data_IF_474754696942
#
_entry.id   IF_474754696942
#
_cell.length_a   1.000
_cell.length_b   1.000
_cell.length_c   1.000
_cell.angle_alpha   90.00
_cell.angle_beta   90.00
_cell.angle_gamma   90.00
#
_symmetry.space_group_name_H-M   'P 1'
#
loop_
_entity.id
_entity.type
_entity.pdbx_description
1 polymer ?
#
# COMPACT_ATOMS: atom_id res chain seq x y z
N UNK A 1 -27.79 -13.55 -9.72
CA UNK A 1 -26.44 -13.34 -10.48
C UNK A 1 -26.10 -14.04 -11.89
N UNK A 2 -26.10 -13.90 -12.65
CA UNK A 2 -25.60 -14.01 -14.18
C UNK A 2 -25.35 -15.52 -14.62
N UNK A 3 -24.62 -15.86 -13.62
CA UNK A 3 -23.42 -16.82 -13.79
C UNK A 3 -23.92 -18.27 -13.21
N UNK A 4 -25.50 -18.41 -12.43
CA UNK A 4 -26.37 -19.33 -12.59
C UNK A 4 -26.82 -20.31 -13.66
N UNK A 5 -26.48 -20.16 -15.08
CA UNK A 5 -26.46 -20.50 -16.25
C UNK A 5 -25.12 -21.11 -16.60
N UNK A 6 -24.17 -20.83 -16.03
CA UNK A 6 -22.84 -21.20 -16.69
C UNK A 6 -22.67 -22.15 -16.66
N UNK A 7 -21.70 -22.62 -17.81
CA UNK A 7 -21.10 -24.60 -17.35
C UNK A 7 -19.37 -24.30 -17.21
N UNK A 8 -19.76 -24.24 -15.77
CA UNK A 8 -17.86 -24.31 -15.43
C UNK A 8 -17.09 -25.31 -15.49
N UNK A 9 -17.92 -26.25 -16.17
CA UNK A 9 -16.98 -27.99 -16.19
C UNK A 9 -16.74 -28.07 -17.33
N UNK A 10 -17.16 -27.09 -18.81
CA UNK A 10 -16.70 -27.31 -19.93
C UNK A 10 -15.92 -25.85 -20.07
N UNK A 11 -15.23 -25.40 -19.21
CA UNK A 11 -14.36 -24.06 -18.86
C UNK A 11 -12.46 -24.61 -18.79
N UNK A 12 -11.97 -23.91 -19.41
CA UNK A 12 -10.37 -23.75 -18.46
C UNK A 12 -10.38 -23.20 -17.27
N UNK A 13 -9.52 -23.11 -16.51
CA UNK A 13 -9.39 -22.45 -14.85
C UNK A 13 -9.31 -20.94 -15.66
N UNK A 14 -8.66 -20.42 -16.49
CA UNK A 14 -8.82 -18.80 -16.57
C UNK A 14 -9.91 -18.58 -16.91
N UNK A 15 -11.22 -19.15 -17.75
CA UNK A 15 -12.47 -18.79 -18.12
C UNK A 15 -12.82 -18.64 -17.02
N UNK A 16 -13.23 -19.67 -16.04
CA UNK A 16 -13.72 -19.77 -14.75
C UNK A 16 -13.34 -18.39 -13.55
N UNK A 17 -12.09 -18.37 -13.86
CA UNK A 17 -11.16 -17.28 -12.94
C UNK A 17 -12.21 -15.67 -13.18
N UNK A 18 -11.91 -15.62 -14.69
CA UNK A 18 -12.04 -14.64 -15.56
C UNK A 18 -13.88 -14.41 -14.97
N UNK A 19 -14.68 -15.00 -15.41
CA UNK A 19 -15.95 -14.66 -15.17
C UNK A 19 -16.44 -14.42 -13.67
N UNK A 20 -15.83 -15.68 -12.39
CA UNK A 20 -15.81 -15.15 -11.11
C UNK A 20 -15.32 -14.22 -10.73
N UNK A 21 -14.68 -13.59 -11.49
CA UNK A 21 -13.92 -11.86 -11.18
C UNK A 21 -15.17 -11.21 -11.65
N UNK A 22 -15.62 -11.20 -13.07
CA UNK A 22 -16.44 -10.38 -13.17
C UNK A 22 -17.51 -9.91 -12.55
N UNK A 23 -18.44 -11.13 -12.14
CA UNK A 23 -19.44 -11.42 -11.18
C UNK A 23 -19.84 -11.39 -9.69
N UNK A 24 -18.10 -11.00 -8.80
CA UNK A 24 -17.72 -10.78 -7.78
C UNK A 24 -18.18 -9.40 -7.49
N UNK A 25 -18.80 -8.73 -8.37
CA UNK A 25 -19.25 -7.16 -7.92
C UNK A 25 -20.48 -7.13 -7.82
N UNK A 26 -20.80 -6.19 -6.94
CA UNK A 26 -22.53 -6.11 -6.57
C UNK A 26 -23.01 -5.12 -7.91
N UNK A 27 -24.42 -4.80 -7.97
CA UNK A 27 -25.15 -4.35 -8.62
C UNK A 27 -25.58 -3.27 -8.02
N UNK A 28 -24.79 -1.88 -7.92
CA UNK A 28 -25.48 -1.01 -6.98
C UNK A 28 -26.34 -0.12 -7.11
N UNK A 29 -26.98 -0.51 -8.86
CA UNK A 29 -28.64 0.03 -8.76
C UNK A 29 -29.52 -0.62 -8.56
N UNK A 30 -28.95 -1.93 -8.08
CA UNK A 30 -30.00 -3.31 -7.49
C UNK A 30 -30.50 -2.53 -6.62
N UNK A 31 -31.89 -2.26 -6.04
CA UNK A 31 -32.55 -1.85 -4.60
C UNK A 31 -31.89 -0.23 -4.03
N UNK A 32 -31.15 0.54 -5.68
CA UNK A 32 -31.30 2.03 -5.76
C UNK A 32 -32.43 3.01 -5.80
N UNK A 33 -33.23 1.76 -6.74
CA UNK A 33 -34.75 2.63 -7.21
C UNK A 33 -35.70 2.17 -6.49
N UNK A 34 -36.94 3.09 -6.42
CA UNK A 34 -38.00 2.73 -5.22
C UNK A 34 -38.75 1.42 -5.70
N UNK A 35 -38.75 0.95 -7.11
CA UNK A 35 -39.42 0.02 -7.92
C UNK A 35 -38.78 -1.33 -7.30
N UNK A 36 -37.41 -1.86 -6.23
CA UNK A 36 -36.77 -2.86 -6.57
C UNK A 36 -36.90 -3.24 -5.07
N UNK A 37 -38.33 -3.56 -4.19
CA UNK A 37 -38.57 -4.28 -3.01
C UNK A 37 -38.14 -5.74 -2.76
N UNK A 38 -37.47 -5.92 -1.59
CA UNK A 38 -36.61 -6.98 -0.72
C UNK A 38 -35.36 -7.74 -2.21
N UNK A 39 -34.82 -6.95 -2.39
CA UNK A 39 -33.59 -7.19 -3.17
C UNK A 39 -32.32 -7.20 -2.49
N UNK A 40 -30.91 -6.53 -2.86
CA UNK A 40 -29.94 -6.71 -2.77
C UNK A 40 -29.80 -5.77 -1.34
N UNK A 41 -30.19 -4.36 -1.66
CA UNK A 41 -30.01 -3.23 -0.51
C UNK A 41 -30.97 -3.70 0.47
N UNK A 42 -31.63 -4.57 0.73
CA UNK A 42 -32.10 -4.97 2.14
C UNK A 42 -31.36 -6.17 2.79
N UNK A 43 -31.04 -6.89 1.76
CA UNK A 43 -30.12 -7.89 2.36
C UNK A 43 -29.19 -7.83 3.06
N UNK A 44 -28.35 -6.47 2.15
CA UNK A 44 -26.87 -5.30 2.40
C UNK A 44 -27.10 -5.05 3.51
N UNK A 45 -28.68 -4.21 3.99
CA UNK A 45 -28.34 -3.52 5.31
C UNK A 45 -28.98 -4.48 6.40
N UNK A 46 -29.25 -5.13 6.18
CA UNK A 46 -29.78 -6.40 7.29
C UNK A 46 -28.23 -7.05 7.58
N UNK A 47 -27.57 -7.48 7.19
CA UNK A 47 -26.35 -7.90 7.04
C UNK A 47 -25.15 -6.98 7.94
N UNK A 48 -25.05 -5.87 7.18
CA UNK A 48 -24.23 -4.20 7.70
C UNK A 48 -24.75 -4.49 9.46
N UNK A 49 -26.60 -4.40 9.64
CA UNK A 49 -26.12 -3.75 11.22
C UNK A 49 -26.22 -4.96 11.68
N UNK A 50 -26.34 -6.56 11.47
CA UNK A 50 -26.03 -7.57 12.00
C UNK A 50 -24.42 -7.71 12.52
N UNK A 51 -23.15 -7.22 11.43
CA UNK A 51 -21.97 -6.86 12.04
C UNK A 51 -21.93 -5.40 12.84
N UNK A 52 -22.47 -4.60 12.62
CA UNK A 52 -23.15 -3.52 13.90
C UNK A 52 -22.77 -3.99 15.02
N UNK A 53 -23.99 -4.63 15.25
CA UNK A 53 -24.34 -5.55 16.81
C UNK A 53 -23.24 -6.25 16.99
N UNK A 54 -23.00 -7.06 16.21
CA UNK A 54 -21.58 -8.33 17.02
C UNK A 54 -19.99 -7.39 17.05
N UNK A 55 -19.60 -6.25 16.63
CA UNK A 55 -18.74 -5.45 17.08
C UNK A 55 -19.06 -3.95 17.79
N UNK A 56 -19.60 -3.87 18.77
CA UNK A 56 -20.19 -2.90 19.37
C UNK A 56 -18.75 -1.31 19.60
N UNK A 57 -17.98 -1.89 20.01
CA UNK A 57 -16.74 -0.55 20.19
C UNK A 57 -16.35 -0.38 18.62
N UNK A 58 -16.43 -1.29 17.65
CA UNK A 58 -16.16 -0.35 16.50
C UNK A 58 -16.79 1.23 15.48
N UNK A 59 -15.94 1.56 15.40
CA UNK A 59 -16.31 2.92 14.37
C UNK A 59 -16.54 2.96 13.24
N UNK A 60 -15.92 2.27 12.32
CA UNK A 60 -15.67 2.26 11.10
C UNK A 60 -15.61 0.79 10.57
N UNK A 61 -16.77 0.71 9.54
CA UNK A 61 -17.15 -0.54 8.86
C UNK A 61 -17.09 -0.37 7.38
N UNK A 62 -16.28 -0.93 6.74
CA UNK A 62 -16.18 -1.24 5.51
C UNK A 62 -16.94 -2.09 4.22
N UNK A 63 -17.30 -1.00 3.45
CA UNK A 63 -18.14 -1.02 2.72
C UNK A 63 -17.28 -1.51 1.18
N UNK A 64 -16.36 -3.03 1.21
CA UNK A 64 -15.37 -3.44 0.30
C UNK A 64 -16.29 -3.45 -1.06
N UNK A 65 -15.68 -3.68 -2.07
CA UNK A 65 -15.87 -3.82 -3.25
C UNK A 65 -14.65 -4.78 -3.67
N UNK A 66 -15.21 -5.79 -4.39
CA UNK A 66 -14.19 -7.22 -5.28
C UNK A 66 -12.95 -6.31 -5.62
N UNK A 67 -11.69 -6.98 -5.23
CA UNK A 67 -10.30 -6.64 -5.88
C UNK A 67 -9.97 -6.80 -7.43
N UNK A 68 -10.62 -6.38 -8.19
CA UNK A 68 -10.50 -6.45 -9.52
C UNK A 68 -11.05 -5.32 -10.20
N UNK A 69 -10.59 -4.85 -11.43
CA UNK A 69 -11.32 -4.33 -12.09
C UNK A 69 -12.63 -4.22 -13.20
N UNK A 70 -13.26 -5.17 -12.46
CA UNK A 70 -15.02 -5.40 -13.37
C UNK A 70 -15.57 -3.95 -12.46
N UNK A 71 -16.79 -3.68 -13.58
CA UNK A 71 -18.13 -3.55 -12.57
C UNK A 71 -19.32 -4.11 -12.89
N UNK A 72 -20.45 -4.05 -12.68
CA UNK A 72 -21.43 -4.24 -13.07
C UNK A 72 -21.92 -3.61 -14.16
N UNK A 73 -22.07 -4.33 -15.73
CA UNK A 73 -22.81 -3.95 -17.08
C UNK A 73 -24.08 -4.43 -16.98
N UNK A 74 -25.18 -4.55 -16.27
CA UNK A 74 -26.45 -4.13 -16.62
C UNK A 74 -26.77 -2.79 -17.17
N UNK A 75 -28.02 -3.32 -18.09
CA UNK A 75 -28.47 -2.01 -18.33
C UNK A 75 -28.29 -0.73 -17.69
N UNK A 76 -28.88 -0.91 -16.36
CA UNK A 76 -29.21 0.36 -15.50
C UNK A 76 -27.40 0.50 -15.12
N UNK A 77 -26.79 0.01 -14.64
CA UNK A 77 -25.66 0.37 -14.36
C UNK A 77 -24.95 1.34 -15.31
N UNK A 78 -24.96 0.68 -16.78
CA UNK A 78 -24.15 1.34 -17.46
C UNK A 78 -25.11 2.70 -17.75
N UNK A 79 -25.87 2.84 -18.04
CA UNK A 79 -26.73 4.19 -18.00
C UNK A 79 -26.21 5.11 -17.33
N UNK A 80 -26.00 4.51 -15.57
CA UNK A 80 -26.07 5.30 -14.41
C UNK A 80 -24.44 5.73 -15.02
N UNK A 81 -23.38 4.89 -14.88
CA UNK A 81 -21.83 4.84 -15.09
C UNK A 81 -21.76 6.26 -16.02
N UNK A 82 -23.06 6.04 -16.93
CA UNK A 82 -22.57 7.27 -18.09
C UNK A 82 -22.79 8.87 -17.79
N UNK A 83 -23.59 8.92 -16.53
CA UNK A 83 -23.65 9.96 -15.87
C UNK A 83 -22.64 10.06 -14.77
N UNK A 84 -22.74 9.77 -13.96
CA UNK A 84 -21.91 9.72 -12.59
C UNK A 84 -20.59 8.89 -12.49
N UNK A 85 -20.23 8.61 -13.87
CA UNK A 85 -19.13 7.04 -13.78
C UNK A 85 -19.30 6.56 -12.73
N UNK A 86 -18.20 5.06 -12.18
CA UNK A 86 -18.40 3.84 -11.37
C UNK A 86 -18.44 4.47 -10.07
N UNK A 87 -17.90 5.31 -9.64
CA UNK A 87 -17.70 5.66 -8.05
C UNK A 87 -18.77 6.30 -7.93
N UNK A 88 -19.58 7.39 -8.75
CA UNK A 88 -20.56 7.84 -8.14
C UNK A 88 -21.84 6.90 -8.28
N UNK A 89 -22.10 5.51 -9.16
CA UNK A 89 -22.70 4.97 -8.92
C UNK A 89 -22.73 4.16 -7.43
N UNK A 90 -21.52 3.73 -7.24
CA UNK A 90 -21.31 3.61 -5.91
C UNK A 90 -21.62 4.03 -4.82
N UNK A 91 -21.14 5.72 -4.72
CA UNK A 91 -21.29 6.31 -3.64
C UNK A 91 -22.84 6.63 -3.64
N UNK A 92 -23.80 6.46 -4.48
CA UNK A 92 -25.49 6.77 -4.53
C UNK A 92 -26.09 5.67 -3.89
N UNK A 93 -25.27 4.48 -3.80
CA UNK A 93 -25.64 3.32 -3.22
C UNK A 93 -25.51 3.34 -1.71
N UNK A 94 -23.78 3.73 -1.31
CA UNK A 94 -23.57 4.07 -0.05
C UNK A 94 -23.76 5.01 0.90
N UNK A 95 -24.95 6.27 -0.26
CA UNK A 95 -25.77 7.37 0.45
C UNK A 95 -26.90 6.93 0.71
N UNK A 96 -27.49 5.64 0.22
CA UNK A 96 -28.87 4.99 0.62
C UNK A 96 -28.92 4.19 2.26
N UNK A 97 -27.50 3.53 1.83
CA UNK A 97 -27.12 2.37 3.04
C UNK A 97 -27.05 3.43 4.63
N UNK A 98 -26.32 4.43 3.98
CA UNK A 98 -25.97 5.44 5.10
C UNK A 98 -26.81 6.31 5.59
N UNK A 99 -28.08 6.49 4.78
CA UNK A 99 -28.76 7.03 5.50
C UNK A 99 -29.92 5.98 5.81
N UNK A 100 -30.22 4.66 5.57
CA UNK A 100 -30.69 4.01 6.60
C UNK A 100 -30.15 3.55 7.57
N UNK A 101 -28.68 3.19 7.55
CA UNK A 101 -28.28 2.90 8.93
C UNK A 101 -28.27 4.38 9.91
N UNK A 102 -28.58 5.43 9.53
CA UNK A 102 -28.16 6.53 10.58
C UNK A 102 -29.79 6.37 11.44
N UNK A 103 -31.15 6.09 10.63
CA UNK A 103 -32.13 5.47 10.28
C UNK A 103 -32.42 4.48 11.90
N UNK A 104 -31.95 3.42 11.36
CA UNK A 104 -31.52 2.33 12.21
C UNK A 104 -30.95 2.55 13.63
N UNK A 105 -29.83 3.29 13.82
CA UNK A 105 -29.08 3.69 15.15
C UNK A 105 -30.49 4.53 15.50
N UNK A 106 -31.06 5.24 14.90
CA UNK A 106 -31.92 6.29 15.75
C UNK A 106 -33.13 5.65 16.38
N UNK A 107 -33.42 4.62 15.96
CA UNK A 107 -34.60 4.41 15.85
C UNK A 107 -34.86 2.84 16.91
N UNK A 108 -34.02 2.07 16.48
CA UNK A 108 -34.24 0.93 16.42
C UNK A 108 -33.26 0.15 17.49
N UNK A 109 -32.17 0.56 17.61
CA UNK A 109 -30.38 0.06 17.89
C UNK A 109 -30.75 0.29 19.26
N UNK A 110 -31.13 1.11 20.06
CA UNK A 110 -30.98 1.18 21.36
C UNK A 110 -29.58 2.00 22.11
N UNK A 111 -29.25 2.41 21.08
CA UNK A 111 -27.76 3.42 21.14
C UNK A 111 -27.72 4.36 19.90
N UNK A 112 -28.72 5.39 19.93
CA UNK A 112 -28.85 6.40 18.96
C UNK A 112 -27.82 7.66 18.93
N UNK A 113 -26.96 7.41 19.61
CA UNK A 113 -25.71 8.93 20.03
C UNK A 113 -24.27 7.66 18.96
N UNK A 114 -24.22 6.30 19.06
CA UNK A 114 -22.99 5.91 18.57
C UNK A 114 -22.73 6.37 16.87
N UNK A 115 -21.59 6.67 17.36
CA UNK A 115 -20.40 6.99 16.00
C UNK A 115 -20.37 6.23 15.03
N UNK A 116 -20.76 5.80 13.87
CA UNK A 116 -20.28 4.91 12.82
C UNK A 116 -19.90 5.66 11.88
N UNK A 117 -19.29 5.17 11.10
CA UNK A 117 -18.92 5.75 9.59
C UNK A 117 -18.74 4.75 8.69
N UNK A 118 -19.67 4.79 7.52
CA UNK A 118 -19.31 3.48 6.18
C UNK A 118 -17.91 3.82 5.47
N UNK A 119 -17.10 3.19 5.36
CA UNK A 119 -16.25 3.53 4.59
C UNK A 119 -16.10 2.70 2.87
N UNK A 120 -16.26 3.80 1.90
CA UNK A 120 -16.08 3.24 0.20
C UNK A 120 -14.85 3.57 0.20
N UNK A 121 -14.57 2.66 -0.75
CA UNK A 121 -12.93 2.77 -1.40
C UNK A 121 -13.28 3.80 -2.72
N UNK A 122 -12.07 4.89 -2.59
CA UNK A 122 -11.57 5.17 -4.24
C UNK A 122 -10.69 4.24 -4.32
N UNK A 123 -10.18 3.47 -5.46
CA UNK A 123 -9.70 2.39 -5.70
C UNK A 123 -9.98 2.08 -6.95
N UNK A 124 -9.05 1.53 -7.76
CA UNK A 124 -9.09 0.92 -9.23
C UNK A 124 -10.18 1.55 -9.89
N UNK A 125 -11.68 1.32 -10.31
CA UNK A 125 -12.35 1.57 -11.46
C UNK A 125 -13.17 2.73 -10.53
N UNK A 126 -13.20 2.80 -9.33
CA UNK A 126 -13.95 3.50 -8.51
C UNK A 126 -12.57 4.61 -7.63
N UNK A 127 -11.92 5.09 -8.79
CA UNK A 127 -10.46 6.15 -7.98
C UNK A 127 -11.36 7.32 -7.94
N UNK A 128 -11.62 7.68 -9.11
CA UNK A 128 -11.77 8.76 -10.05
C UNK A 128 -13.24 9.04 -9.23
N UNK A 129 -13.36 10.64 -8.68
CA UNK A 129 -14.00 10.91 -8.24
C UNK A 129 -15.64 11.59 -9.22
N UNK A 130 -16.90 11.63 -8.70
CA UNK A 130 -18.13 11.68 -9.42
C UNK A 130 -18.14 13.00 -9.87
N UNK A 131 -17.03 14.09 -10.09
CA UNK A 131 -17.11 15.51 -10.59
C UNK A 131 -17.22 15.60 -11.76
N UNK A 132 -17.79 16.73 -12.53
CA UNK A 132 -17.55 17.66 -13.58
C UNK A 132 -16.27 18.75 -13.42
N UNK A 133 -16.29 19.13 -14.53
CA UNK A 133 -14.96 20.45 -14.58
C UNK A 133 -16.08 21.87 -14.88
N UNK A 134 -16.41 22.92 -13.94
CA UNK A 134 -16.63 24.30 -14.31
C UNK A 134 -15.14 24.88 -14.22
N UNK A 135 -15.11 25.64 -15.41
CA UNK A 135 -14.28 26.74 -14.80
C UNK A 135 -12.71 26.23 -14.91
N UNK A 136 -12.24 24.98 -14.62
CA UNK A 136 -11.25 24.28 -14.45
C UNK A 136 -11.18 24.10 -12.79
N UNK A 137 -12.24 24.14 -12.37
CA UNK A 137 -12.55 23.84 -10.77
C UNK A 137 -13.29 22.44 -10.89
N UNK A 138 -13.52 21.33 -10.03
CA UNK A 138 -13.85 19.99 -9.92
C UNK A 138 -15.53 20.37 -9.18
N UNK A 139 -16.54 20.22 -9.52
CA UNK A 139 -17.69 20.25 -9.15
C UNK A 139 -18.66 19.02 -8.56
N UNK A 140 -19.22 18.65 -8.02
CA UNK A 140 -20.06 17.30 -7.95
C UNK A 140 -20.81 17.79 -8.94
N UNK A 141 -20.97 16.13 -9.71
CA UNK A 141 -22.42 15.93 -10.80
C UNK A 141 -23.41 16.42 -10.39
N UNK A 142 -23.99 16.34 -9.38
CA UNK A 142 -25.12 16.57 -8.53
C UNK A 142 -25.02 16.54 -6.95
N UNK A 143 -26.44 16.66 -6.22
CA UNK A 143 -26.49 16.47 -4.94
C UNK A 143 -26.40 14.80 -5.02
N UNK A 144 -26.59 14.15 -5.39
CA UNK A 144 -27.03 12.51 -5.30
C UNK A 144 -25.69 11.98 -5.18
N UNK A 145 -24.33 12.51 -5.79
CA UNK A 145 -22.86 12.08 -5.61
C UNK A 145 -22.26 12.63 -4.10
N UNK A 146 -22.90 13.59 -3.78
CA UNK A 146 -22.06 14.18 -2.33
C UNK A 146 -22.34 13.02 -1.07
N UNK A 147 -21.13 12.67 -0.48
CA UNK A 147 -21.20 11.62 0.73
C UNK A 147 -21.72 12.15 2.01
N UNK A 148 -22.84 11.31 2.52
CA UNK A 148 -23.59 11.28 3.84
C UNK A 148 -22.09 11.49 4.83
N UNK A 149 -22.43 12.83 5.73
CA UNK A 149 -21.57 13.08 6.73
C UNK A 149 -21.15 11.76 7.62
N UNK A 150 -21.78 10.86 7.57
CA UNK A 150 -21.35 9.16 7.91
C UNK A 150 -20.62 8.36 7.23
N UNK A 151 -19.99 8.82 5.66
CA UNK A 151 -19.64 7.98 4.88
C UNK A 151 -18.09 9.10 4.81
N UNK A 152 -17.32 7.67 5.18
CA UNK A 152 -15.80 8.10 4.36
C UNK A 152 -15.37 7.37 3.53
N UNK A 153 -14.61 8.55 3.14
CA UNK A 153 -13.73 7.72 1.55
C UNK A 153 -12.32 7.28 1.75
N UNK A 154 -12.03 5.93 1.63
CA UNK A 154 -10.61 5.24 1.53
C UNK A 154 -10.36 5.65 -0.29
N UNK A 155 -9.43 6.65 0.38
CA UNK A 155 -8.67 6.76 -1.24
C UNK A 155 -7.01 5.61 -0.71
N UNK A 156 -7.14 4.62 -1.75
CA UNK A 156 -6.04 3.84 -1.76
C UNK A 156 -5.05 3.55 -3.00
N UNK A 157 -4.08 4.49 -3.64
CA UNK A 157 -3.12 5.37 -4.43
C UNK A 157 -2.43 4.02 -5.46
N UNK A 158 -3.00 2.79 -5.05
CA UNK A 158 -2.11 1.29 -5.59
C UNK A 158 -0.92 1.73 -6.64
N UNK A 159 -1.55 1.74 -7.78
CA UNK A 159 -1.25 1.90 -8.92
C UNK A 159 -0.45 2.97 -9.71
N UNK A 160 -1.46 4.28 -9.08
CA UNK A 160 -1.41 5.66 -9.96
C UNK A 160 -0.89 6.84 -9.21
N UNK A 161 0.36 6.67 -8.03
CA UNK A 161 1.26 7.07 -7.25
C UNK A 161 2.71 6.51 -7.62
N UNK A 162 3.87 8.13 -7.48
CA UNK A 162 4.96 8.11 -7.40
C UNK A 162 5.02 7.88 -5.94
N UNK A 163 5.76 7.62 -5.35
CA UNK A 163 5.75 7.34 -3.43
C UNK A 163 6.65 7.92 -3.23
N UNK A 164 8.03 8.25 -3.98
CA UNK A 164 8.91 9.41 -3.57
C UNK A 164 8.48 10.41 -3.66
N UNK A 165 7.12 10.65 -3.76
CA UNK A 165 6.83 12.55 -3.89
C UNK A 165 5.25 12.28 -2.99
N UNK A 166 5.42 13.67 -2.63
CA UNK A 166 3.64 13.50 -1.98
C UNK A 166 2.80 13.23 -2.85
N UNK A 167 2.02 12.60 -1.80
CA UNK A 167 0.27 12.22 -2.58
C UNK A 167 0.14 13.29 -3.42
N UNK A 168 -0.22 14.34 -3.04
CA UNK A 168 -0.73 15.28 -3.96
C UNK A 168 0.53 16.07 -4.87
N UNK A 169 0.96 15.53 -5.28
CA UNK A 169 2.18 16.40 -5.70
C UNK A 169 1.65 16.85 -7.14
N UNK A 170 1.63 18.06 -7.77
CA UNK A 170 0.81 18.56 -9.03
C UNK A 170 1.89 17.71 -10.00
N UNK A 171 3.01 18.04 -10.18
CA UNK A 171 3.75 17.50 -11.20
C UNK A 171 4.38 15.97 -11.41
N UNK A 172 4.94 15.21 -10.26
CA UNK A 172 4.94 13.80 -10.62
C UNK A 172 3.25 12.76 -10.17
N UNK A 173 2.55 13.32 -9.11
CA UNK A 173 1.34 12.77 -8.79
C UNK A 173 -0.22 13.36 -9.20
N UNK A 174 0.16 14.01 -10.43
CA UNK A 174 -0.96 14.80 -11.26
C UNK A 174 -2.15 14.13 -11.25
N UNK A 175 -2.41 13.09 -11.55
CA UNK A 175 -3.67 12.01 -11.06
C UNK A 175 -4.02 11.64 -9.68
N UNK A 176 -3.37 11.80 -8.66
CA UNK A 176 -4.07 11.22 -7.38
C UNK A 176 -4.30 12.75 -6.84
N UNK A 177 -3.36 13.70 -7.17
CA UNK A 177 -3.66 15.23 -6.89
C UNK A 177 -5.18 15.77 -7.32
N UNK A 178 -4.98 15.55 -8.42
CA UNK A 178 -6.64 15.44 -9.34
C UNK A 178 -7.96 14.80 -8.61
N UNK A 179 -7.41 13.40 -8.31
CA UNK A 179 -8.55 13.00 -7.43
C UNK A 179 -9.00 12.99 -5.79
N UNK A 180 -7.78 13.77 -5.57
CA UNK A 180 -8.32 14.67 -3.77
C UNK A 180 -9.08 15.42 -4.27
N UNK A 181 -8.71 16.57 -4.49
CA UNK A 181 -8.77 17.79 -5.41
C UNK A 181 -10.58 17.77 -5.43
N UNK A 182 -10.90 16.80 -6.60
CA UNK A 182 -12.28 16.12 -6.90
C UNK A 182 -13.00 15.95 -5.49
N UNK A 183 -12.11 14.34 -4.72
CA UNK A 183 -13.35 14.71 -3.46
C UNK A 183 -13.21 15.10 -2.68
N UNK A 184 -12.37 15.97 -2.34
CA UNK A 184 -12.33 17.01 -1.32
C UNK A 184 -13.90 18.08 -1.62
N UNK A 185 -14.24 17.63 -2.88
CA UNK A 185 -15.58 18.41 -2.85
C UNK A 185 -16.95 17.48 -2.83
N UNK A 186 -16.96 16.42 -2.69
CA UNK A 186 -17.88 15.45 -2.53
C UNK A 186 -18.38 15.13 -0.95
N UNK A 187 -16.63 14.40 -0.34
CA UNK A 187 -17.06 14.21 1.11
C UNK A 187 -16.01 14.72 1.91
N UNK A 188 -16.16 14.97 3.39
CA UNK A 188 -16.19 15.34 4.31
C UNK A 188 -15.00 14.93 5.35
N UNK A 189 -15.10 13.27 5.35
CA UNK A 189 -14.78 12.46 5.92
C UNK A 189 -13.76 11.47 4.73
N UNK A 190 -12.43 11.02 5.74
CA UNK A 190 -11.37 10.24 4.64
C UNK A 190 -10.59 9.06 5.17
N UNK A 191 -10.57 7.89 4.97
CA UNK A 191 -9.42 7.16 5.15
C UNK A 191 -8.39 7.09 4.18
N UNK A 192 -6.79 6.73 4.34
CA UNK A 192 -6.02 6.46 3.70
C UNK A 192 -5.77 5.12 3.84
N UNK A 193 -5.36 3.93 2.54
CA UNK A 193 -4.65 3.31 2.61
C UNK A 193 -3.36 3.06 1.71
N UNK A 194 -2.08 3.58 2.45
CA UNK A 194 -0.90 3.92 2.37
C UNK A 194 -0.66 2.36 1.99
N UNK A 195 0.41 2.73 1.11
CA UNK A 195 1.13 1.11 0.75
C UNK A 195 3.21 1.97 1.02
N UNK A 196 3.53 1.49 1.63
CA UNK A 196 4.90 1.40 2.18
C UNK A 196 6.16 0.16 1.70
N UNK A 197 5.82 -0.64 0.50
CA UNK A 197 7.24 -1.35 0.60
C UNK A 197 6.90 -1.79 -1.17
N UNK A 198 7.90 -2.48 -1.81
CA UNK A 198 7.69 -2.67 -3.17
C UNK A 198 7.52 -4.36 -3.08
N UNK A 199 6.17 -4.50 -3.96
CA UNK A 199 5.50 -5.77 -3.41
C UNK A 199 6.49 -6.94 -4.48
N UNK A 200 6.91 -6.70 -5.24
CA UNK A 200 8.03 -7.46 -5.71
C UNK A 200 9.38 -7.40 -5.74
N UNK A 201 10.02 -6.83 -4.99
CA UNK A 201 11.08 -6.37 -4.74
C UNK A 201 11.36 -6.34 -3.04
N UNK A 202 11.02 -7.07 -1.99
CA UNK A 202 10.88 -6.92 -0.20
C UNK A 202 12.09 -7.00 -0.20
N UNK A 203 13.07 -7.02 -0.38
CA UNK A 203 14.59 -6.79 -0.04
C UNK A 203 15.42 -5.48 -0.11
N UNK A 204 14.51 -4.57 -1.21
CA UNK A 204 15.17 -3.05 -1.34
C UNK A 204 14.01 -2.36 -0.67
N UNK A 205 15.47 -1.51 -0.08
CA UNK A 205 15.01 -0.44 1.08
C UNK A 205 13.70 0.64 0.11
N UNK A 206 12.72 0.74 0.80
CA UNK A 206 11.73 1.83 0.44
C UNK A 206 11.65 3.45 0.51
N UNK A 207 11.69 3.97 -0.32
CA UNK A 207 12.40 5.67 -0.35
C UNK A 207 10.99 6.47 0.52
N UNK A 208 10.20 6.18 2.06
CA UNK A 208 9.55 6.87 2.54
C UNK A 208 9.66 8.07 3.14
N UNK A 209 11.45 8.00 3.44
CA UNK A 209 11.58 9.43 4.21
C UNK A 209 11.34 10.51 3.79
N UNK A 210 11.53 10.95 2.59
CA UNK A 210 11.31 12.30 1.84
C UNK A 210 9.91 12.72 1.57
N UNK A 211 8.66 11.81 1.98
CA UNK A 211 7.19 11.86 2.13
C UNK A 211 6.54 11.87 3.00
N UNK A 212 6.69 10.80 4.31
CA UNK A 212 6.26 10.44 5.37
C UNK A 212 5.42 11.71 5.93
N UNK A 213 6.20 12.96 6.53
CA UNK A 213 5.35 13.98 7.02
C UNK A 213 4.73 14.52 6.44
N UNK A 214 5.28 15.13 5.09
CA UNK A 214 4.26 15.82 4.03
C UNK A 214 3.11 15.32 3.96
N UNK A 215 3.00 13.63 3.94
CA UNK A 215 1.96 13.02 3.32
C UNK A 215 0.66 13.23 4.54
N UNK A 216 1.53 12.76 5.93
CA UNK A 216 0.66 13.16 6.87
C UNK A 216 -0.04 14.52 7.06
N UNK A 217 0.56 15.53 6.80
CA UNK A 217 0.02 16.88 6.53
C UNK A 217 -1.08 16.75 6.17
N UNK A 218 -0.26 16.34 4.40
CA UNK A 218 -2.02 16.30 3.58
C UNK A 218 -3.07 15.67 4.09
N UNK A 219 -3.12 14.66 4.51
CA UNK A 219 -4.03 14.13 5.29
C UNK A 219 -4.39 14.18 6.29
N UNK A 220 -4.12 15.25 7.19
CA UNK A 220 -4.51 16.02 8.00
C UNK A 220 -5.41 17.42 7.39
N UNK A 221 -5.14 17.63 6.89
CA UNK A 221 -5.72 19.38 5.55
C UNK A 221 -6.97 18.37 5.31
N UNK A 222 -6.92 16.95 4.66
CA UNK A 222 -7.91 15.79 4.15
C UNK A 222 -8.92 15.98 5.13
N UNK A 223 -9.22 16.18 6.47
CA UNK A 223 -9.94 15.61 7.86
C UNK A 223 -9.70 13.95 7.86
N UNK A 224 -8.88 13.00 7.65
CA UNK A 224 -8.41 12.11 7.41
C UNK A 224 -8.59 11.35 8.80
N UNK A 225 -9.53 10.15 9.15
CA UNK A 225 -9.43 9.80 10.57
C UNK A 225 -9.29 8.86 10.61
N UNK A 226 -8.65 7.78 9.12
CA UNK A 226 -7.68 6.81 9.53
C UNK A 226 -7.01 6.67 8.71
N UNK A 227 -5.71 5.63 9.06
CA UNK A 227 -4.63 5.66 8.18
C UNK A 227 -4.54 3.79 8.15
N UNK A 228 -4.57 3.34 6.86
CA UNK A 228 -4.35 1.94 7.44
C UNK A 228 -2.75 2.12 6.32
N UNK A 229 -1.60 1.44 6.49
CA UNK A 229 0.01 1.43 6.63
C UNK A 229 -0.03 -0.19 5.84
N UNK A 230 -0.05 -0.31 4.79
CA UNK A 230 0.25 -1.88 4.25
C UNK A 230 1.58 -2.10 4.13
N UNK A 231 2.06 -3.24 4.78
CA UNK A 231 3.45 -3.83 4.60
C UNK A 231 3.11 -4.81 3.72
N UNK A 232 4.57 -5.35 3.90
CA UNK A 232 4.25 -7.31 3.35
C UNK A 232 4.35 -8.15 4.40
N UNK A 233 3.27 -9.02 4.80
CA UNK A 233 2.97 -9.72 5.84
C UNK A 233 3.84 -11.49 5.69
N UNK A 234 4.28 -11.39 4.27
CA UNK A 234 4.61 -12.59 3.95
C UNK A 234 6.08 -12.60 4.27
N UNK A 235 7.05 -11.74 4.95
CA UNK A 235 8.45 -11.74 4.71
C UNK A 235 8.74 -11.12 6.39
N UNK A 236 10.19 -11.72 6.71
CA UNK A 236 10.67 -11.88 8.03
C UNK A 236 11.03 -10.22 8.23
N UNK A 237 11.27 -9.41 7.32
CA UNK A 237 11.47 -7.92 7.58
C UNK A 237 11.94 -7.67 6.51
N UNK A 238 11.51 -6.08 5.83
CA UNK A 238 11.72 -5.31 4.95
C UNK A 238 12.87 -4.26 5.36
N UNK A 239 14.27 -4.46 4.29
CA UNK A 239 14.91 -2.71 4.84
C UNK A 239 14.26 -1.58 5.52
N UNK A 240 14.87 -0.86 6.28
CA UNK A 240 14.20 0.17 7.13
C UNK A 240 13.10 0.34 7.64
N UNK A 241 12.12 -1.28 7.34
CA UNK A 241 10.58 -1.25 7.65
C UNK A 241 10.59 -0.97 9.42
N UNK A 242 11.35 -1.25 10.18
CA UNK A 242 11.33 -0.91 11.56
C UNK A 242 11.34 0.26 11.78
N UNK A 243 12.28 0.93 11.38
CA UNK A 243 12.33 2.48 11.36
C UNK A 243 11.48 3.53 11.12
N UNK A 244 10.54 2.73 9.59
CA UNK A 244 9.28 3.42 8.78
C UNK A 244 8.06 2.93 9.84
N UNK A 245 7.95 1.95 10.57
CA UNK A 245 6.89 1.72 11.56
C UNK A 245 7.35 2.77 12.97
N UNK A 246 8.25 2.93 13.59
CA UNK A 246 8.47 3.77 14.64
C UNK A 246 8.15 5.44 14.04
N UNK A 247 8.67 5.79 12.82
CA UNK A 247 8.38 6.76 12.34
C UNK A 247 7.41 7.59 12.00
N UNK A 248 6.25 6.77 11.58
CA UNK A 248 4.63 6.88 11.62
C UNK A 248 4.07 6.73 12.29
N UNK A 249 4.54 6.17 13.39
CA UNK A 249 3.86 6.11 15.04
C UNK A 249 4.13 7.32 15.64
N UNK A 250 5.26 7.72 15.69
CA UNK A 250 5.62 8.86 16.21
C UNK A 250 5.19 10.04 15.92
N UNK A 251 4.93 10.31 13.95
CA UNK A 251 4.40 11.42 13.50
C UNK A 251 3.01 11.12 13.98
N UNK A 252 2.24 10.18 13.46
CA UNK A 252 0.82 9.98 13.65
C UNK A 252 0.12 10.37 15.76
N UNK A 253 1.26 10.39 16.30
CA UNK A 253 0.83 11.28 17.79
C UNK A 253 1.55 12.48 17.74
N UNK A 254 2.52 12.96 16.92
CA UNK A 254 3.21 14.15 17.38
C UNK A 254 3.40 14.60 16.00
N UNK A 255 2.67 15.33 15.15
CA UNK A 255 2.93 15.31 14.06
C UNK A 255 3.87 16.81 13.35
N UNK A 256 4.29 17.54 14.70
CA UNK A 256 5.09 18.67 14.63
C UNK A 256 6.79 18.05 14.89
N UNK A 257 7.06 16.66 15.03
CA UNK A 257 8.23 15.85 15.68
C UNK A 257 9.24 16.24 14.27
N UNK A 258 10.57 16.21 13.90
CA UNK A 258 11.33 16.55 13.10
C UNK A 258 12.12 14.97 12.71
N UNK A 259 11.74 14.51 11.39
CA UNK A 259 11.77 12.90 10.95
C UNK A 259 12.89 12.58 10.72
N UNK A 260 14.19 13.77 10.76
CA UNK A 260 15.47 12.99 10.61
C UNK A 260 15.67 12.91 12.62
N UNK A 261 15.18 13.77 13.18
CA UNK A 261 15.46 13.57 14.73
C UNK A 261 15.01 12.03 14.83
N UNK A 262 13.74 11.56 14.59
CA UNK A 262 12.98 10.34 15.07
C UNK A 262 13.70 9.00 13.71
N UNK A 263 14.73 9.47 13.02
CA UNK A 263 15.36 8.31 12.44
C UNK A 263 16.54 8.27 13.16
N UNK A 264 17.08 8.98 13.62
CA UNK A 264 18.32 9.43 13.59
C UNK A 264 18.62 8.40 15.69
N UNK A 265 17.59 9.05 16.16
CA UNK A 265 17.28 8.30 17.66
C UNK A 265 17.00 6.77 17.24
N UNK A 266 15.65 6.39 16.49
CA UNK A 266 16.02 4.88 16.54
C UNK A 266 17.04 4.22 15.74
N UNK A 267 18.03 4.73 15.16
CA UNK A 267 19.21 3.94 14.76
C UNK A 267 20.40 3.69 15.61
N UNK A 268 20.11 4.81 16.75
CA UNK A 268 21.28 4.79 17.77
C UNK A 268 20.63 4.27 18.58
N UNK A 269 19.74 3.63 18.83
CA UNK A 269 18.62 2.97 19.84
C UNK A 269 19.06 1.26 19.25
N UNK A 270 18.19 1.08 18.06
CA UNK A 270 18.00 -0.43 17.72
C UNK A 270 19.86 -0.54 17.09
N UNK A 271 20.58 0.10 16.24
CA UNK A 271 21.66 -0.53 15.88
C UNK A 271 23.21 -0.50 16.89
N UNK A 272 23.36 0.46 17.81
CA UNK A 272 23.62 0.86 18.68
C UNK A 272 25.35 0.61 18.02
N UNK A 273 26.59 -0.08 18.29
CA UNK A 273 27.72 -0.09 17.64
C UNK A 273 27.80 0.39 16.16
N UNK A 274 26.85 -0.16 15.62
CA UNK A 274 27.04 -0.03 14.12
C UNK A 274 25.61 0.78 13.51
N UNK A 275 25.53 1.65 14.86
CA UNK A 275 24.72 3.14 14.06
C UNK A 275 25.35 3.88 13.31
N UNK A 276 26.71 4.51 13.59
CA UNK A 276 27.36 5.34 12.53
C UNK A 276 27.00 4.81 11.03
N UNK A 277 26.92 3.82 10.62
CA UNK A 277 27.14 3.10 9.63
C UNK A 277 25.98 2.68 8.79
N UNK A 278 24.80 2.67 9.50
CA UNK A 278 23.66 2.52 9.34
C UNK A 278 22.92 3.66 8.90
N UNK A 279 23.45 4.83 9.67
CA UNK A 279 23.09 6.63 9.36
C UNK A 279 24.40 6.88 7.88
N UNK A 280 25.21 6.30 7.99
CA UNK A 280 26.10 6.70 6.52
C UNK A 280 25.17 5.81 5.07
N UNK A 281 24.57 4.57 5.41
CA UNK A 281 24.05 4.10 4.64
C UNK A 281 22.44 4.88 4.08
N UNK A 282 21.89 5.07 4.82
CA UNK A 282 20.94 6.15 4.78
C UNK A 282 20.94 7.55 4.03
N UNK A 283 21.96 8.09 4.34
CA UNK A 283 22.49 9.26 3.89
C UNK A 283 22.80 8.85 2.61
N UNK A 284 23.68 7.91 2.41
CA UNK A 284 24.42 7.21 0.81
C UNK A 284 23.17 7.43 -0.57
N UNK A 285 22.28 6.11 0.51
CA UNK A 285 20.77 6.21 -0.28
C UNK A 285 20.46 7.23 -0.55
N UNK A 286 19.37 8.10 0.23
CA UNK A 286 19.07 9.27 -0.08
C UNK A 286 20.06 10.34 -1.24
N UNK A 287 21.26 10.06 -1.13
CA UNK A 287 21.73 11.23 -2.17
C UNK A 287 21.75 10.58 -3.34
N UNK A 288 22.10 8.91 -3.12
CA UNK A 288 21.80 8.47 -4.88
C UNK A 288 20.59 8.39 -5.28
N UNK A 289 19.85 8.18 -4.64
CA UNK A 289 17.98 8.35 -4.79
C UNK A 289 17.77 9.63 -5.81
N UNK A 290 18.00 11.02 -4.87
CA UNK A 290 17.78 11.91 -5.54
C UNK A 290 19.03 12.60 -6.96
N UNK A 291 19.90 11.93 -6.90
CA UNK A 291 21.08 12.33 -8.17
C UNK A 291 21.36 11.32 -9.17
N UNK A 292 20.90 9.87 -8.74
CA UNK A 292 20.42 9.05 -10.01
C UNK A 292 19.78 8.30 -9.98
N UNK A 293 18.55 7.77 -8.98
CA UNK A 293 17.54 6.68 -9.54
C UNK A 293 16.48 7.66 -10.15
N UNK A 294 16.01 8.50 -9.33
CA UNK A 294 15.28 9.87 -10.13
C UNK A 294 15.30 9.83 -10.93
N UNK A 295 16.46 10.89 -11.37
CA UNK A 295 16.75 11.12 -13.00
C UNK A 295 16.71 10.13 -13.82
N UNK A 296 17.13 8.57 -13.79
CA UNK A 296 17.00 7.35 -14.69
C UNK A 296 15.48 6.86 -14.52
N UNK A 297 14.57 8.14 -14.21
CA UNK A 297 13.26 7.42 -14.56
C UNK A 297 12.51 6.84 -13.22
N UNK A 298 12.49 6.93 -12.13
CA UNK A 298 12.54 6.04 -11.22
C UNK A 298 10.59 6.43 -11.38
N UNK A 299 9.64 5.14 -11.39
CA UNK A 299 8.64 5.32 -11.56
C UNK A 299 7.67 5.59 -9.58
N UNK A 300 8.54 5.02 -8.79
CA UNK A 300 8.08 5.19 -8.01
C UNK A 300 6.77 4.69 -6.87
N UNK A 301 6.49 3.39 -7.91
CA UNK A 301 5.41 2.42 -7.73
C UNK A 301 5.67 1.22 -6.88
N UNK A 302 4.42 0.83 -6.15
CA UNK A 302 4.87 -0.41 -5.31
C UNK A 302 5.53 -1.68 -6.25
N UNK A 303 5.05 -1.51 -7.23
CA UNK A 303 5.62 -2.61 -8.45
C UNK A 303 7.03 -2.55 -9.43
N UNK A 304 7.54 -1.17 -9.10
CA UNK A 304 8.37 -0.92 -9.26
C UNK A 304 9.78 -1.89 -9.99
N UNK A 305 10.29 -2.44 -10.36
CA UNK A 305 11.34 -3.35 -10.61
C UNK A 305 12.81 -2.84 -10.22
N UNK A 306 12.53 -2.42 -9.06
CA UNK A 306 13.83 -2.03 -8.61
C UNK A 306 15.13 -2.33 -8.47
N UNK A 307 15.33 -3.84 -9.21
CA UNK A 307 16.79 -4.20 -9.34
C UNK A 307 16.97 -4.09 -10.66
N UNK A 308 17.46 -2.55 -11.02
CA UNK A 308 17.76 -2.27 -12.50
C UNK A 308 19.00 -1.73 -12.52
N UNK A 309 20.01 -2.02 -13.51
CA UNK A 309 21.45 -1.57 -13.60
C UNK A 309 21.38 0.04 -14.17
N UNK A 310 20.02 0.51 -14.77
CA UNK A 310 20.11 2.20 -14.93
C UNK A 310 19.62 2.40 -14.02
N UNK A 311 19.29 2.29 -12.41
CA UNK A 311 19.17 2.90 -10.77
C UNK A 311 20.72 2.43 -10.70
N UNK A 312 20.98 1.34 -10.28
CA UNK A 312 21.90 0.72 -9.90
C UNK A 312 23.19 0.76 -10.23
N UNK A 313 24.26 1.51 -10.01
CA UNK A 313 25.74 1.24 -10.23
C UNK A 313 26.28 -0.24 -10.26
N UNK A 314 27.38 -0.89 -10.30
CA UNK A 314 28.42 -1.68 -9.63
C UNK A 314 28.82 -1.36 -8.84
N UNK A 315 29.54 -0.17 -8.79
CA UNK A 315 30.36 1.06 -7.97
C UNK A 315 29.02 1.24 -6.51
N UNK A 316 27.99 1.43 -6.88
CA UNK A 316 27.28 2.42 -5.74
C UNK A 316 26.84 1.16 -4.56
N UNK A 317 26.64 -0.49 -5.67
CA UNK A 317 26.55 -1.87 -4.78
C UNK A 317 27.41 -2.20 -4.17
N UNK A 318 29.03 -2.01 -4.38
CA UNK A 318 30.12 -2.00 -3.60
C UNK A 318 30.52 -1.41 -2.53
N UNK A 319 30.32 0.31 -2.64
CA UNK A 319 29.89 1.52 -1.69
C UNK A 319 29.45 0.77 -0.69
N UNK A 320 28.43 0.66 -0.85
CA UNK A 320 27.16 0.34 0.25
C UNK A 320 27.23 -0.99 0.93
N UNK A 321 28.48 -2.13 0.04
CA UNK A 321 28.86 -3.46 0.65
C UNK A 321 29.86 -2.84 1.80
N UNK A 322 30.92 -2.24 1.56
CA UNK A 322 31.96 -1.06 2.28
C UNK A 322 31.46 -0.62 3.58
N UNK A 323 30.29 -0.14 3.50
CA UNK A 323 29.85 0.57 4.47
C UNK A 323 29.04 -0.25 5.71
N UNK A 324 28.41 -1.44 4.71
CA UNK A 324 28.20 -2.56 5.44
C UNK A 324 29.61 -3.42 6.60
N UNK A 325 30.59 -3.60 5.43
CA UNK A 325 31.75 -4.50 6.25
C UNK A 325 32.18 -3.58 7.00
N UNK A 326 32.13 -2.14 7.18
CA UNK A 326 32.37 -1.48 8.97
C UNK A 326 31.46 -1.74 9.93
N UNK A 327 30.42 -1.39 9.79
CA UNK A 327 28.91 -1.92 10.46
C UNK A 327 29.06 -3.30 10.82
N UNK A 328 29.24 -4.40 10.12
CA UNK A 328 29.78 -5.77 10.78
C UNK A 328 31.37 -5.47 11.88
N UNK A 329 32.05 -5.07 11.13
CA UNK A 329 33.23 -4.61 12.28
C UNK A 329 32.77 -4.39 13.30
N UNK A 330 32.36 -3.23 13.26
CA UNK A 330 31.82 -2.46 14.60
C UNK A 330 31.26 -2.93 15.52
N UNK A 331 30.81 -4.23 15.62
CA UNK A 331 30.33 -5.22 16.39
C UNK A 331 31.01 -6.35 16.88
N UNK A 332 32.22 -6.85 16.01
CA UNK A 332 32.75 -7.96 15.94
C UNK A 332 33.25 -8.52 17.60
N UNK A 333 33.36 -7.44 18.39
CA UNK A 333 33.92 -7.26 19.89
C UNK A 333 32.31 -8.14 20.83
N UNK A 334 31.65 -8.04 20.28
CA UNK A 334 30.12 -8.29 20.73
C UNK A 334 29.82 -10.08 20.72
N UNK A 335 29.56 -11.03 21.67
CA UNK A 335 29.65 -12.72 22.04
C UNK A 335 28.33 -12.57 21.74
N UNK A 336 27.56 -14.03 21.48
CA UNK A 336 26.55 -14.81 22.01
C UNK A 336 25.57 -14.19 21.66
N UNK A 337 24.17 -14.19 22.48
CA UNK A 337 23.05 -14.29 22.32
C UNK A 337 23.02 -11.95 21.58
N UNK A 338 23.56 -10.88 22.29
CA UNK A 338 23.99 -10.16 21.95
C UNK A 338 24.65 -9.37 20.75
N UNK A 339 25.63 -10.10 20.52
CA UNK A 339 26.10 -10.78 18.75
C UNK A 339 25.16 -11.03 17.92
N UNK A 340 24.02 -11.91 17.78
CA UNK A 340 23.67 -12.82 16.70
C UNK A 340 22.19 -11.98 16.91
N UNK A 341 21.78 -11.09 18.04
CA UNK A 341 20.76 -10.16 17.86
C UNK A 341 20.98 -8.90 16.84
N UNK A 342 22.36 -8.51 17.31
CA UNK A 342 22.52 -7.29 16.22
C UNK A 342 23.44 -7.35 15.14
N UNK A 343 23.72 -8.41 14.48
CA UNK A 343 24.18 -9.11 13.06
C UNK A 343 22.33 -9.60 12.30
N UNK A 344 21.43 -10.00 13.14
CA UNK A 344 20.37 -10.05 12.36
C UNK A 344 19.95 -8.96 11.65
N UNK A 345 19.97 -7.89 12.95
CA UNK A 345 19.80 -6.15 12.50
C UNK A 345 20.27 -5.83 11.09
N UNK A 346 21.46 -5.92 11.33
CA UNK A 346 22.11 -5.50 10.10
C UNK A 346 22.41 -6.45 9.06
N UNK A 347 22.07 -7.62 8.90
CA UNK A 347 21.66 -9.06 7.68
C UNK A 347 20.37 -8.28 7.38
N UNK A 348 19.37 -8.09 7.61
CA UNK A 348 18.00 -7.02 7.19
C UNK A 348 18.51 -5.91 6.29
N UNK A 349 19.38 -5.20 6.60
CA UNK A 349 19.63 -3.95 5.76
C UNK A 349 20.63 -4.02 4.55
N UNK A 350 21.41 -5.09 4.97
CA UNK A 350 22.40 -5.91 4.29
C UNK A 350 22.23 -6.37 2.84
N UNK A 351 20.10 -7.18 2.84
CA UNK A 351 19.68 -7.57 1.70
C UNK A 351 20.18 -7.25 0.51
N UNK A 352 19.77 -5.94 0.61
CA UNK A 352 19.86 -4.48 -0.53
C UNK A 352 21.22 -4.81 -1.47
N UNK A 353 21.87 -4.14 -0.80
CA UNK A 353 23.01 -4.78 -2.01
C UNK A 353 23.81 -6.43 -2.28
N UNK A 354 23.34 -7.04 -1.22
CA UNK A 354 23.57 -8.66 -1.38
C UNK A 354 22.74 -9.16 -2.50
N UNK A 355 21.46 -8.86 -2.94
CA UNK A 355 20.46 -9.20 -3.76
C UNK A 355 20.97 -8.46 -4.99
N UNK A 356 21.27 -7.48 -5.09
CA UNK A 356 21.60 -6.52 -5.99
C UNK A 356 22.98 -7.06 -6.88
N UNK A 357 24.08 -7.11 -6.06
CA UNK A 357 25.41 -7.87 -6.10
C UNK A 357 25.20 -9.12 -7.56
N UNK A 358 24.13 -10.12 -6.50
CA UNK A 358 24.20 -11.11 -7.48
C UNK A 358 23.42 -11.28 -8.17
N UNK A 359 22.24 -10.41 -8.67
CA UNK A 359 21.28 -10.49 -9.74
C UNK A 359 21.23 -9.89 -10.70
N UNK A 360 22.43 -8.35 -10.46
CA UNK A 360 22.21 -7.82 -11.67
C UNK A 360 24.16 -7.66 -12.07
N UNK A 361 25.04 -8.30 -11.11
CA UNK A 361 26.20 -7.91 -11.12
C UNK A 361 27.02 -9.44 -11.38
N UNK A 362 26.44 -10.57 -11.06
CA UNK A 362 27.05 -11.74 -11.04
C UNK A 362 28.42 -11.61 -12.03
N UNK A 363 27.70 -11.86 -13.42
CA UNK A 363 28.99 -12.31 -14.38
C UNK A 363 30.28 -11.08 -14.46
N UNK A 364 30.33 -10.05 -13.54
CA UNK A 364 31.27 -9.20 -13.02
C UNK A 364 32.45 -9.98 -12.03
N UNK A 365 32.08 -11.04 -11.46
CA UNK A 365 32.62 -11.88 -10.44
C UNK A 365 33.21 -13.35 -11.08
N UNK A 366 34.41 -13.79 -9.94
CA UNK A 366 34.61 -15.38 -10.10
C UNK A 366 33.96 -16.06 -10.33
N UNK A 367 34.09 -17.71 -10.13
CA UNK A 367 32.91 -18.53 -9.48
C UNK A 367 33.37 -18.40 -8.54
N UNK A 368 34.20 -18.57 -7.89
CA UNK A 368 34.71 -18.16 -6.38
C UNK A 368 34.10 -17.47 -5.39
N UNK A 369 34.05 -16.04 -5.98
CA UNK A 369 33.65 -14.82 -5.75
C UNK A 369 32.17 -15.17 -5.23
N UNK A 370 31.31 -15.32 -6.48
CA UNK A 370 30.33 -15.90 -6.74
C UNK A 370 29.46 -16.91 -5.67
N UNK A 371 30.48 -18.00 -5.32
CA UNK A 371 29.99 -18.80 -4.14
C UNK A 371 30.57 -18.40 -3.09
N UNK A 372 30.94 -17.71 -2.72
CA UNK A 372 31.18 -16.45 -1.49
C UNK A 372 29.92 -15.51 -1.26
N UNK A 373 29.57 -15.02 -1.95
CA UNK A 373 28.39 -14.36 -2.12
C UNK A 373 27.20 -14.66 -1.98
N UNK A 374 26.82 -15.90 -2.19
CA UNK A 374 25.53 -17.01 -1.88
C UNK A 374 25.95 -17.08 -0.94
N UNK A 375 26.62 -17.95 -0.29
CA UNK A 375 26.98 -18.49 1.71
C UNK A 375 26.81 -16.89 2.55
N UNK A 376 27.28 -15.34 1.65
CA UNK A 376 27.18 -14.52 2.88
C UNK A 376 25.89 -13.94 2.41
N UNK A 377 24.46 -14.36 1.41
CA UNK A 377 23.49 -14.33 1.50
C UNK A 377 22.68 -15.31 2.45
N UNK A 378 23.21 -16.42 2.16
CA UNK A 378 22.76 -17.69 2.83
C UNK A 378 22.26 -17.57 4.60
N UNK A 379 23.63 -16.89 5.13
CA UNK A 379 24.39 -16.69 5.96
C UNK A 379 23.43 -15.21 6.87
N UNK A 380 23.11 -14.28 5.93
CA UNK A 380 22.47 -13.50 6.38
C UNK A 380 21.26 -13.77 6.50
N UNK A 381 20.48 -14.43 5.87
CA UNK A 381 19.27 -15.32 5.89
C UNK A 381 18.71 -16.13 7.08
N UNK A 382 19.90 -16.98 7.26
CA UNK A 382 19.72 -17.68 8.39
C UNK A 382 18.56 -17.40 9.78
N UNK A 383 18.64 -16.19 10.25
CA UNK A 383 17.72 -16.16 11.39
C UNK A 383 15.85 -15.66 10.37
N UNK A 384 16.13 -15.12 9.35
CA UNK A 384 15.04 -14.75 8.90
C UNK A 384 14.77 -14.84 7.34
N UNK A 385 14.56 -16.57 7.25
CA UNK A 385 14.54 -17.37 5.89
C UNK A 385 13.40 -16.63 5.18
N UNK A 386 11.96 -16.44 5.68
CA UNK A 386 11.12 -15.87 5.03
C UNK A 386 11.11 -14.69 4.40
N UNK A 387 11.15 -14.75 2.52
CA UNK A 387 11.09 -13.77 1.58
C UNK A 387 10.26 -13.79 0.85
N UNK A 388 9.21 -13.78 1.16
CA UNK A 388 8.42 -14.01 -0.06
C UNK A 388 7.57 -12.50 -0.40
N UNK A 389 7.49 -12.85 -1.87
CA UNK A 389 6.61 -11.23 -2.36
C UNK A 389 5.23 -11.58 -2.44
N UNK A 390 4.05 -10.42 -2.98
CA UNK A 390 2.72 -10.28 -2.42
C UNK A 390 2.32 -11.42 -2.98
N UNK A 391 2.74 -12.02 -4.05
CA UNK A 391 2.39 -13.25 -5.28
C UNK A 391 2.48 -14.50 -4.06
N UNK A 392 3.71 -14.95 -3.19
CA UNK A 392 3.82 -15.97 -2.02
C UNK A 392 4.87 -16.06 -3.21
N UNK A 393 5.67 -15.79 -4.24
CA UNK A 393 6.96 -16.09 -4.86
C UNK A 393 8.13 -15.96 -3.98
N UNK A 394 8.64 -17.32 -3.32
CA UNK A 394 9.91 -17.07 -2.23
C UNK A 394 11.52 -16.79 -2.85
N UNK A 395 11.73 -15.18 -3.09
CA UNK A 395 13.42 -14.98 -3.05
C UNK A 395 13.89 -15.83 -3.04
N UNK A 396 13.98 -16.54 -2.23
CA UNK A 396 15.08 -17.78 -1.31
C UNK A 396 14.91 -18.42 -2.48
N UNK A 397 14.28 -19.11 -3.79
CA UNK A 397 14.62 -19.62 -4.66
C UNK A 397 15.55 -18.97 -5.75
N UNK A 398 15.90 -18.19 -5.50
CA UNK A 398 16.92 -17.52 -6.46
C UNK A 398 18.20 -17.94 -6.09
N UNK A 399 18.15 -18.33 -5.17
CA UNK A 399 20.11 -19.07 -5.12
C UNK A 399 20.16 -20.40 -5.39
N UNK A 400 19.13 -21.15 -5.87
CA UNK A 400 18.93 -22.20 -7.27
C UNK A 400 19.53 -21.85 -8.35
N UNK A 401 18.94 -20.50 -8.68
CA UNK A 401 19.41 -19.62 -10.07
C UNK A 401 20.99 -19.31 -9.92
N UNK A 402 21.04 -18.54 -8.48
CA UNK A 402 22.65 -18.32 -8.34
C UNK A 402 23.88 -19.61 -8.58
N UNK A 403 23.38 -20.52 -8.14
CA UNK A 403 24.27 -21.92 -7.74
C UNK A 403 24.63 -22.47 -9.07
N UNK A 404 23.27 -22.27 -9.99
CA UNK A 404 23.79 -22.78 -11.34
C UNK A 404 24.92 -21.78 -12.28
N UNK A 405 24.96 -20.80 -11.56
CA UNK A 405 26.39 -20.32 -12.34
C UNK A 405 27.54 -20.39 -12.02
N UNK A 406 27.33 -21.60 -11.04
CA UNK A 406 29.08 -22.26 -10.41
C UNK A 406 29.03 -23.60 -11.61
N UNK A 407 28.32 -24.25 -12.06
CA UNK A 407 28.38 -24.96 -12.65
C UNK A 407 29.04 -24.57 -14.19
#
# INVERSE_FOLDING_TARGET
PQYRDTNFAQMTDNECYTIVQKYSQLCYTEGYYEDDEGGMFDTFVQNLIGYIQNEPDAKLFMLGMGDNEYFCDCERCTTDVAIYKESGVMLRFVNKVAKEIKRWLREESGTPDREIYLVAFAYLTVMEPPVKYENRQPVPIDDSVIAEDNVCIRIAPLTNSNFYWTINDPDHNTFMNNNIEGWKQIASNFSIWDYRVYYHNVVAPYPYWNTVKANLEVYKDMNVIDVYHQGIAQTSGVPFGRMDDYVRSRLLYNLDADVNELMDDFIEQYYKQAAPYIKEYLAYLRTYYENHVVPAGYSGSVYTSVFNTNYWSLECLLSIKNIFDKAYESISSLTGEEYEKMKGRIDVESRFYRFGLLEMYSSYFSKAQIAQMIEDWENANMFNPLLQNEARVDISTKVDEWKALLK
#
